data_IF_426597749162
#
_entry.id   IF_426597749162
#
_cell.length_a   1.000
_cell.length_b   1.000
_cell.length_c   1.000
_cell.angle_alpha   90.00
_cell.angle_beta   90.00
_cell.angle_gamma   90.00
#
_symmetry.space_group_name_H-M   'P 1'
#
loop_
_entity.id
_entity.type
_entity.pdbx_description
1 polymer ?
#
# COMPACT_ATOMS: atom_id res chain seq x y z
N UNK A 1 -2.96 -7.19 8.19
CA UNK A 1 -3.08 -7.20 9.19
C UNK A 1 -3.31 -5.58 9.49
N UNK A 2 -2.74 -4.41 8.81
CA UNK A 2 -3.74 -3.06 8.54
C UNK A 2 -5.31 -3.00 8.45
N UNK A 3 -5.53 -3.42 7.34
CA UNK A 3 -7.45 -3.75 6.17
C UNK A 3 -7.94 -4.60 8.02
N UNK A 4 -7.20 -5.55 8.84
CA UNK A 4 -7.95 -6.22 9.71
C UNK A 4 -8.38 -5.03 10.74
N UNK A 5 -7.43 -4.41 11.35
CA UNK A 5 -7.50 -3.29 12.66
C UNK A 5 -8.28 -2.23 12.00
N UNK A 6 -8.60 -2.01 10.49
CA UNK A 6 -9.51 -1.02 10.47
C UNK A 6 -10.90 -1.74 9.57
N UNK A 7 -10.68 -3.06 10.16
CA UNK A 7 -12.16 -3.66 9.26
C UNK A 7 -12.55 -2.62 7.86
N UNK A 8 -11.70 -2.74 7.26
CA UNK A 8 -12.02 -1.69 5.87
C UNK A 8 -11.13 -2.85 5.08
N UNK A 9 -11.23 -2.93 3.42
CA UNK A 9 -11.07 -3.31 2.49
C UNK A 9 -9.58 -2.06 2.06
N UNK A 10 -8.86 -2.86 1.34
CA UNK A 10 -7.79 -1.89 0.27
C UNK A 10 -7.39 -2.05 -0.95
N UNK A 11 -7.16 -1.81 -1.48
CA UNK A 11 -7.08 -1.63 -3.18
C UNK A 11 -4.88 -0.83 -3.32
N UNK A 12 -4.47 -2.01 -3.79
CA UNK A 12 -3.10 -1.76 -3.92
C UNK A 12 -2.84 -1.69 -5.30
N UNK A 13 -1.64 -0.52 -6.09
CA UNK A 13 -0.79 -1.05 -7.04
C UNK A 13 0.57 -0.88 -6.54
N UNK A 14 1.42 -2.56 -6.74
CA UNK A 14 2.66 -2.42 -6.92
C UNK A 14 3.62 -2.11 -7.97
N UNK A 15 2.73 -1.60 -8.67
CA UNK A 15 4.04 -0.95 -9.96
C UNK A 15 4.98 -0.92 -10.12
N UNK A 16 5.15 0.21 -9.11
CA UNK A 16 6.03 0.84 -8.56
C UNK A 16 7.67 0.75 -7.93
N UNK A 17 7.29 -0.84 -7.45
CA UNK A 17 7.97 -1.41 -6.56
C UNK A 17 9.21 -1.90 -7.06
N UNK A 18 9.11 -2.31 -8.12
CA UNK A 18 9.97 -3.41 -8.98
C UNK A 18 9.41 -4.50 -9.86
N UNK A 19 10.00 -5.38 -10.25
CA UNK A 19 9.21 -6.26 -11.19
C UNK A 19 8.67 -7.45 -10.56
N UNK A 20 9.35 -8.29 -9.71
CA UNK A 20 9.48 -9.38 -9.00
C UNK A 20 8.32 -9.34 -8.05
N UNK A 21 6.54 -9.85 -8.64
CA UNK A 21 6.03 -10.02 -6.95
C UNK A 21 5.96 -10.45 -5.77
N UNK A 22 7.03 -11.42 -5.73
CA UNK A 22 6.85 -12.24 -4.48
C UNK A 22 7.70 -11.37 -3.68
N UNK A 23 8.98 -11.18 -4.45
CA UNK A 23 10.34 -10.08 -3.64
C UNK A 23 9.56 -8.67 -3.16
N UNK A 24 9.01 -8.35 -3.94
CA UNK A 24 8.22 -6.90 -3.57
C UNK A 24 7.25 -7.39 -1.93
N UNK A 25 6.60 -8.57 -2.58
CA UNK A 25 5.35 -8.51 -1.27
C UNK A 25 5.92 -9.38 0.40
N UNK A 26 6.88 -10.04 0.02
CA UNK A 26 7.31 -11.07 1.00
C UNK A 26 8.46 -10.75 1.55
N UNK A 27 9.15 -9.82 0.64
CA UNK A 27 10.77 -8.82 1.70
C UNK A 27 10.22 -8.38 2.69
N UNK A 28 11.50 -8.13 4.19
CA UNK A 28 11.16 -7.80 5.63
C UNK A 28 12.23 -7.15 5.45
N UNK A 29 12.57 -6.16 4.44
CA UNK A 29 13.65 -5.00 4.74
C UNK A 29 12.93 -4.00 5.35
N UNK A 30 13.49 -3.00 6.13
CA UNK A 30 12.81 -2.00 6.85
C UNK A 30 12.34 -0.83 5.91
N UNK A 31 11.16 -0.89 6.47
CA UNK A 31 10.24 -0.18 5.93
C UNK A 31 8.91 0.63 7.05
N UNK A 32 7.82 1.29 6.33
CA UNK A 32 6.60 1.37 7.12
C UNK A 32 5.44 1.78 6.27
N UNK A 33 4.13 1.26 6.11
CA UNK A 33 2.80 1.81 5.64
C UNK A 33 2.47 2.52 6.47
N UNK A 34 2.25 4.18 5.58
CA UNK A 34 1.84 5.25 6.56
C UNK A 34 0.21 5.21 5.53
N UNK A 35 -1.19 5.70 6.30
CA UNK A 35 -2.25 6.00 5.64
C UNK A 35 -2.17 7.34 5.80
N UNK A 36 -2.40 8.46 5.21
CA UNK A 36 -2.58 9.45 5.13
C UNK A 36 -3.70 9.94 4.90
N UNK A 37 -4.71 11.51 4.63
CA UNK A 37 -5.58 11.86 4.24
C UNK A 37 -5.05 12.80 3.29
N UNK A 38 -6.12 12.77 2.29
CA UNK A 38 -5.66 13.26 1.15
C UNK A 38 -5.52 15.30 1.15
N UNK A 39 -5.78 15.68 2.09
CA UNK A 39 -5.08 17.20 2.41
C UNK A 39 -4.44 16.83 2.81
N UNK A 40 -3.65 16.26 3.02
CA UNK A 40 -2.24 16.65 3.93
C UNK A 40 -1.24 15.14 2.91
N UNK A 41 -1.35 15.17 2.08
CA UNK A 41 -0.76 14.08 1.05
C UNK A 41 0.59 15.47 0.96
N UNK A 42 0.46 16.08 0.56
CA UNK A 42 1.53 17.48 0.45
C UNK A 42 2.77 17.49 1.43
N UNK A 43 1.97 18.28 2.01
CA UNK A 43 2.74 18.41 3.43
C UNK A 43 3.52 17.31 3.64
N UNK A 44 3.14 15.88 3.96
CA UNK A 44 3.47 14.41 4.23
C UNK A 44 5.02 14.23 3.79
N UNK A 45 4.46 14.69 2.36
CA UNK A 45 5.49 14.67 1.08
C UNK A 45 6.92 15.68 1.33
N UNK A 46 6.05 16.73 1.54
CA UNK A 46 7.56 17.69 1.96
C UNK A 46 8.53 16.98 3.21
N UNK A 47 7.69 16.88 4.63
CA UNK A 47 8.07 16.12 5.51
C UNK A 47 9.73 14.85 4.86
N UNK A 48 8.72 14.21 4.24
CA UNK A 48 9.56 12.85 3.83
C UNK A 48 10.81 13.62 3.13
N UNK A 49 10.81 14.78 2.14
CA UNK A 49 11.78 14.61 0.87
C UNK A 49 12.57 16.19 2.05
N UNK A 50 12.00 16.79 3.23
CA UNK A 50 12.97 17.14 4.52
C UNK A 50 13.87 16.21 4.93
N UNK A 51 13.70 15.02 4.55
CA UNK A 51 14.81 13.84 5.47
C UNK A 51 15.08 13.15 4.65
N UNK A 52 15.24 13.03 3.11
CA UNK A 52 15.79 12.58 2.11
C UNK A 52 15.36 10.87 1.65
N UNK A 53 13.63 10.92 2.31
CA UNK A 53 13.30 9.65 2.31
C UNK A 53 12.63 9.55 0.90
N UNK A 54 11.91 10.45 0.44
CA UNK A 54 11.17 10.73 -0.74
C UNK A 54 11.96 9.53 -2.66
N UNK A 55 12.64 9.99 -2.63
CA UNK A 55 13.56 8.55 -3.08
C UNK A 55 13.04 7.40 -2.68
N UNK A 56 12.43 6.56 -1.42
CA UNK A 56 12.45 5.53 -0.93
C UNK A 56 10.71 4.94 -0.66
N UNK A 57 10.25 6.59 -1.05
CA UNK A 57 8.39 7.03 -0.80
C UNK A 57 7.80 6.29 -2.22
N UNK A 58 6.66 5.17 -1.83
CA UNK A 58 5.65 4.93 -2.91
C UNK A 58 4.44 4.99 -2.63
N UNK A 59 3.57 5.55 -3.64
CA UNK A 59 2.29 5.59 -3.27
C UNK A 59 1.09 4.58 -3.74
N UNK A 60 0.53 3.67 -2.79
CA UNK A 60 0.59 2.52 -2.97
C UNK A 60 -1.04 1.98 -3.43
N UNK A 61 -1.95 3.14 -3.14
CA UNK A 61 -3.37 3.16 -3.22
C UNK A 61 -4.19 3.72 -2.25
N UNK A 62 -5.09 3.18 -1.88
CA UNK A 62 -6.19 3.49 -1.29
C UNK A 62 -6.95 2.14 0.27
N UNK A 63 -7.80 2.82 0.97
CA UNK A 63 -8.21 1.99 1.96
C UNK A 63 -9.67 2.24 1.15
N UNK A 64 -10.37 0.80 1.52
CA UNK A 64 -11.82 0.66 0.34
C UNK A 64 -12.96 0.29 1.86
N UNK A 65 -14.34 1.06 1.61
CA UNK A 65 -14.86 0.56 2.36
C UNK A 65 -15.96 -0.64 2.38
N UNK A 66 -14.98 -1.69 1.02
CA UNK A 66 -15.83 -3.35 0.83
C UNK A 66 -14.74 -4.09 1.76
N UNK A 67 -14.83 -5.20 1.99
CA UNK A 67 -14.68 -6.42 2.72
C UNK A 67 -13.28 -7.11 1.77
N UNK A 68 -12.74 -6.38 1.13
CA UNK A 68 -11.89 -7.37 -0.03
C UNK A 68 -10.26 -6.54 0.13
N UNK A 69 -9.66 -7.23 0.01
CA UNK A 69 -8.04 -7.30 -0.20
C UNK A 69 -7.52 -7.27 -1.83
N UNK A 70 -7.47 -6.09 -2.45
CA UNK A 70 -6.52 -6.14 -3.40
C UNK A 70 -5.69 -5.57 -3.72
N UNK A 71 -4.67 -6.57 -5.07
CA UNK A 71 -3.36 -6.27 -5.25
C UNK A 71 -3.21 -6.02 -6.48
N UNK A 72 -2.96 -5.19 -7.09
CA UNK A 72 -2.84 -5.20 -8.40
C UNK A 72 -1.04 -4.65 -8.79
N UNK A 73 -0.50 -5.02 -10.36
CA UNK A 73 0.42 -4.43 -11.17
C UNK A 73 0.03 -4.02 -12.04
N UNK A 74 -0.51 -2.59 -12.60
CA UNK A 74 -1.11 -1.74 -13.52
C UNK A 74 -2.39 -2.84 -13.54
N UNK A 75 -2.72 -3.49 -14.82
CA UNK A 75 -4.03 -4.34 -15.19
C UNK A 75 -4.20 -5.82 -14.93
N UNK A 76 -2.66 -6.03 -14.19
CA UNK A 76 -2.90 -7.63 -13.93
C UNK A 76 -3.17 -7.46 -11.95
N UNK A 77 -4.72 -8.05 -11.90
CA UNK A 77 -4.83 -8.68 -10.67
C UNK A 77 -4.01 -9.80 -10.09
N UNK A 78 -3.44 -9.57 -9.14
CA UNK A 78 -2.08 -10.45 -8.41
C UNK A 78 -3.28 -11.49 -7.28
N UNK A 79 -4.06 -10.66 -6.49
CA UNK A 79 -5.08 -10.94 -5.26
C UNK A 79 -5.97 -10.36 -5.24
N UNK A 80 -7.18 -11.05 -4.82
CA UNK A 80 -8.44 -10.49 -4.69
C UNK A 80 -9.35 -11.29 -4.06
N UNK A 81 -8.78 -11.42 -2.74
CA UNK A 81 -9.72 -12.23 -1.67
C UNK A 81 -10.71 -11.42 -0.65
N UNK A 82 -11.51 -11.88 -0.24
CA UNK A 82 -12.63 -11.29 0.74
C UNK A 82 -10.93 -11.07 2.26
N UNK A 83 -11.20 -9.41 2.67
CA UNK A 83 -10.49 -9.39 3.76
C UNK A 83 -10.78 -10.30 5.15
N UNK A 84 -11.86 -10.85 5.24
CA UNK A 84 -13.02 -11.50 6.27
C UNK A 84 -11.81 -13.31 6.29
N UNK A 85 -11.93 -13.31 4.86
CA UNK A 85 -11.16 -14.73 4.99
C UNK A 85 -9.68 -14.79 5.01
N UNK A 86 -8.77 -13.97 5.00
CA UNK A 86 -7.42 -13.99 5.62
C UNK A 86 -6.92 -13.35 6.47
N UNK A 87 -8.21 -13.15 7.53
CA UNK A 87 -8.34 -12.95 8.92
C UNK A 87 -7.69 -14.29 9.28
#
# INVERSE_FOLDING_TARGET
>A
EMAFAGNCGVDVDISALGDNDLAVLFNEELGAVIQVSESELSAVREVLKAHDLLGLTYELGSVSLEDRFEITRGSKKLLSEKRSELR
#
